data_IF_144842365046
#
_entry.id   IF_144842365046
#
_cell.length_a   1.000
_cell.length_b   1.000
_cell.length_c   1.000
_cell.angle_alpha   90.00
_cell.angle_beta   90.00
_cell.angle_gamma   90.00
#
_symmetry.space_group_name_H-M   'P 1'
#
loop_
_entity.id
_entity.type
_entity.pdbx_description
1 polymer ?
#
# COMPACT_ATOMS: atom_id res chain seq x y z
N UNK A 1 21.56 -15.36 -19.21
CA UNK A 1 20.79 -15.72 -18.67
C UNK A 1 20.07 -14.41 -18.47
N UNK A 2 18.67 -14.66 -18.92
CA UNK A 2 17.95 -13.24 -18.57
C UNK A 2 17.28 -13.21 -17.07
N UNK A 3 17.56 -11.56 -16.16
CA UNK A 3 17.51 -11.52 -15.23
C UNK A 3 15.80 -11.46 -14.79
N UNK A 4 15.37 -12.58 -14.73
CA UNK A 4 13.62 -12.55 -14.37
C UNK A 4 13.77 -12.37 -12.33
N UNK A 5 14.41 -11.66 -11.91
CA UNK A 5 14.89 -11.52 -10.64
C UNK A 5 14.49 -10.09 -9.69
N UNK A 6 13.30 -9.37 -10.83
CA UNK A 6 12.88 -8.01 -10.42
C UNK A 6 11.76 -8.07 -9.68
N UNK A 7 10.59 -8.52 -10.27
CA UNK A 7 9.38 -8.89 -10.18
C UNK A 7 9.45 -9.68 -8.64
N UNK A 8 9.73 -10.36 -8.58
CA UNK A 8 9.49 -11.02 -7.26
C UNK A 8 9.90 -9.77 -5.53
N UNK A 9 10.56 -9.56 -6.00
CA UNK A 9 10.91 -8.03 -5.03
C UNK A 9 10.57 -6.98 -4.90
N UNK A 10 9.82 -6.23 -6.09
CA UNK A 10 8.83 -5.64 -5.99
C UNK A 10 7.82 -6.01 -5.38
N UNK A 11 7.11 -7.05 -5.73
CA UNK A 11 5.62 -7.60 -5.60
C UNK A 11 5.96 -7.77 -3.83
N UNK A 12 7.20 -8.19 -3.02
CA UNK A 12 7.20 -8.80 -2.07
C UNK A 12 7.48 -7.00 -1.24
N UNK A 13 8.02 -6.16 -1.72
CA UNK A 13 8.01 -4.95 -1.29
C UNK A 13 6.72 -3.91 -0.99
N UNK A 14 5.91 -4.60 -1.89
CA UNK A 14 4.88 -3.38 -2.17
C UNK A 14 3.48 -4.01 -1.07
N UNK A 15 3.87 -5.61 -1.06
CA UNK A 15 3.24 -6.86 0.37
C UNK A 15 3.14 -5.67 1.64
N UNK A 16 4.70 -5.71 2.04
CA UNK A 16 4.83 -5.06 3.72
C UNK A 16 4.56 -3.82 3.76
N UNK A 17 4.28 -2.61 2.22
CA UNK A 17 3.70 -1.48 2.48
C UNK A 17 2.33 -1.74 2.94
N UNK A 18 1.74 -2.34 1.93
CA UNK A 18 0.21 -2.57 2.22
C UNK A 18 0.21 -3.18 4.32
N UNK A 19 0.69 -4.18 4.24
CA UNK A 19 0.38 -4.49 5.54
C UNK A 19 0.78 -3.21 6.87
N UNK A 20 1.99 -2.65 6.45
CA UNK A 20 1.76 -1.25 6.96
C UNK A 20 0.66 -0.65 6.85
N UNK A 21 0.31 -0.18 5.78
CA UNK A 21 -0.70 1.02 5.64
C UNK A 21 -1.79 0.47 6.52
N UNK A 22 -2.26 -0.93 6.68
CA UNK A 22 -3.48 -1.47 7.46
C UNK A 22 -3.02 -1.30 8.80
N UNK A 23 -1.64 -1.66 9.38
CA UNK A 23 -1.41 -1.57 10.75
C UNK A 23 -1.70 -0.35 11.15
N UNK A 24 -1.44 0.68 10.29
CA UNK A 24 -0.95 2.39 10.98
C UNK A 24 -2.70 3.04 10.82
N UNK A 25 -3.52 2.80 9.39
CA UNK A 25 -4.62 2.80 9.29
C UNK A 25 -5.53 2.41 9.70
N UNK A 26 -5.66 0.99 10.05
CA UNK A 26 -6.58 0.07 10.06
C UNK A 26 -7.64 -0.44 9.05
N UNK A 27 -7.65 0.72 7.31
CA UNK A 27 -8.15 0.28 6.85
C UNK A 27 -7.82 -1.47 6.00
N UNK A 28 -9.07 -1.34 4.85
CA UNK A 28 -9.11 -3.09 4.22
C UNK A 28 -7.83 -3.30 3.72
N UNK A 29 -7.23 -4.60 3.17
CA UNK A 29 -5.75 -4.82 3.06
C UNK A 29 -6.44 -4.33 1.21
N UNK A 30 -6.77 -4.35 0.40
CA UNK A 30 -7.31 -4.01 -1.00
C UNK A 30 -7.48 -2.42 -1.15
N UNK A 31 -8.09 -2.03 -0.16
CA UNK A 31 -8.04 -0.18 -0.15
C UNK A 31 -6.59 0.47 0.29
N UNK A 32 -5.52 -0.23 0.55
CA UNK A 32 -4.25 -0.17 0.92
C UNK A 32 -3.72 -0.37 0.07
N UNK A 33 -3.62 -1.69 -0.76
CA UNK A 33 -3.63 -1.48 -2.06
C UNK A 33 -3.59 -0.77 -3.29
N UNK A 34 -5.03 -0.40 -3.39
CA UNK A 34 -5.43 0.65 -3.98
C UNK A 34 -4.96 1.96 -3.84
N UNK A 35 -4.43 2.39 -2.78
CA UNK A 35 -3.74 3.79 -2.27
C UNK A 35 -2.05 3.49 -2.98
N UNK A 36 -1.67 2.63 -2.59
CA UNK A 36 -0.62 2.05 -2.49
C UNK A 36 0.13 2.42 -4.56
N UNK A 37 -1.29 1.82 -5.01
CA UNK A 37 -1.16 2.25 -6.38
C UNK A 37 -1.29 3.42 -7.03
N UNK A 38 -1.98 4.19 -6.46
CA UNK A 38 -2.76 5.53 -6.93
C UNK A 38 -1.40 6.38 -6.51
N UNK A 39 -1.06 6.20 -4.87
CA UNK A 39 -0.06 7.94 -4.79
C UNK A 39 1.71 6.80 -4.80
N UNK A 40 1.64 5.47 -5.04
CA UNK A 40 3.28 5.04 -4.51
C UNK A 40 3.48 5.16 -3.23
N UNK A 41 4.85 5.24 -2.73
CA UNK A 41 5.13 4.99 -1.41
C UNK A 41 5.04 6.41 -0.97
N UNK A 42 4.03 7.47 -1.23
CA UNK A 42 3.63 8.49 -0.39
C UNK A 42 3.00 8.28 0.65
N UNK A 43 3.94 7.87 1.71
CA UNK A 43 3.71 7.43 3.08
C UNK A 43 2.49 8.78 3.85
N UNK A 44 2.61 9.90 4.00
CA UNK A 44 1.79 11.12 4.44
C UNK A 44 0.69 11.13 3.53
N UNK A 45 0.42 11.02 2.13
CA UNK A 45 -0.78 11.29 1.69
C UNK A 45 -1.88 9.95 1.68
N UNK A 46 -1.20 8.72 1.54
CA UNK A 46 -1.35 7.21 2.00
C UNK A 46 -2.03 7.26 3.66
N UNK A 47 -1.74 8.08 4.30
CA UNK A 47 -2.11 7.81 5.42
C UNK A 47 -3.30 8.84 6.13
N UNK A 48 -3.32 10.19 5.10
CA UNK A 48 -4.00 11.20 5.36
C UNK A 48 -5.31 10.38 4.57
N UNK A 49 -5.36 10.07 3.45
CA UNK A 49 -6.26 9.28 2.50
C UNK A 49 -7.26 7.84 2.76
N UNK A 50 -6.27 7.49 4.02
CA UNK A 50 -6.51 6.31 4.75
C UNK A 50 -7.91 6.96 5.63
N UNK A 51 -7.19 7.69 6.40
CA UNK A 51 -8.24 8.22 7.80
C UNK A 51 -9.05 8.85 7.22
N UNK A 52 -9.36 9.25 5.66
CA UNK A 52 -10.43 9.60 5.10
C UNK A 52 -11.69 8.75 4.65
N UNK A 53 -10.75 7.70 3.95
CA UNK A 53 -11.81 6.61 3.75
C UNK A 53 -12.43 5.65 5.00
N UNK A 54 -11.65 5.71 6.45
CA UNK A 54 -12.47 5.41 7.50
C UNK A 54 -13.43 6.23 8.24
N UNK A 55 -13.36 7.34 7.57
CA UNK A 55 -14.57 8.62 8.15
C UNK A 55 -15.79 8.54 7.32
N UNK A 56 -15.95 7.72 5.75
CA UNK A 56 -16.99 7.44 4.97
C UNK A 56 -17.64 6.63 5.00
N UNK A 57 -17.46 5.61 6.06
CA UNK A 57 -18.55 4.64 6.85
C UNK A 57 -18.89 4.33 7.72
#
# INVERSE_FOLDING_TARGET
MQRKANASRVAKGQELEVEHLVEVTEIDPRQARTLLRKHGADWPKLKDEAEALKKED
#
